data_IF_308541955483
#
_entry.id   IF_308541955483
#
_cell.length_a   1.000
_cell.length_b   1.000
_cell.length_c   1.000
_cell.angle_alpha   90.00
_cell.angle_beta   90.00
_cell.angle_gamma   90.00
#
_symmetry.space_group_name_H-M   'P 1'
#
loop_
_entity.id
_entity.type
_entity.pdbx_description
1 polymer ?
#
# COMPACT_ATOMS: atom_id res chain seq x y z
N UNK A 1 4.18 2.43 -20.08
CA UNK A 1 4.28 3.57 -20.80
C UNK A 1 3.12 4.62 -20.40
N UNK A 2 1.80 4.28 -19.84
CA UNK A 2 0.87 5.13 -18.94
C UNK A 2 1.06 5.93 -18.00
N UNK A 3 2.15 5.31 -17.31
CA UNK A 3 2.05 5.76 -16.14
C UNK A 3 3.12 7.36 -16.43
N UNK A 4 3.90 7.45 -17.33
CA UNK A 4 4.77 8.38 -17.69
C UNK A 4 4.04 9.51 -18.12
N UNK A 5 3.17 9.07 -19.15
CA UNK A 5 2.20 9.99 -19.88
C UNK A 5 1.27 10.73 -18.65
N UNK A 6 1.10 10.02 -17.97
CA UNK A 6 -0.05 10.69 -16.97
C UNK A 6 0.60 11.60 -16.17
N UNK A 7 2.21 11.43 -16.14
CA UNK A 7 3.29 11.97 -15.23
C UNK A 7 3.54 13.28 -16.03
N UNK A 8 3.38 13.47 -17.14
CA UNK A 8 3.78 14.60 -18.29
C UNK A 8 3.00 15.36 -17.96
N UNK A 9 1.22 15.05 -18.39
CA UNK A 9 0.45 15.37 -18.39
C UNK A 9 0.20 16.15 -17.20
N UNK A 10 0.31 15.96 -15.84
CA UNK A 10 0.06 17.08 -14.60
C UNK A 10 0.98 18.54 -14.82
N UNK A 11 2.51 17.85 -15.18
CA UNK A 11 3.14 18.93 -15.42
C UNK A 11 2.77 19.85 -16.28
N UNK A 12 2.50 19.26 -17.74
CA UNK A 12 2.10 20.48 -18.60
C UNK A 12 0.82 21.25 -18.11
N UNK A 13 -0.25 20.08 -17.49
CA UNK A 13 -1.72 20.97 -17.11
C UNK A 13 -1.37 22.26 -16.05
N UNK A 14 0.04 21.68 -14.83
CA UNK A 14 0.40 22.68 -13.91
C UNK A 14 0.84 23.60 -14.48
N UNK A 15 1.45 23.73 -15.34
CA UNK A 15 2.36 25.02 -16.50
C UNK A 15 1.31 26.28 -17.21
N UNK A 16 0.60 25.18 -18.13
CA UNK A 16 -0.35 25.60 -18.66
C UNK A 16 -1.66 26.80 -17.99
N UNK A 17 -1.66 26.08 -16.52
CA UNK A 17 -2.96 26.71 -16.04
C UNK A 17 -2.39 27.96 -15.10
N UNK A 18 -0.90 27.72 -15.25
CA UNK A 18 -0.21 28.84 -14.39
C UNK A 18 0.17 30.29 -15.60
N UNK A 19 0.28 29.56 -16.83
CA UNK A 19 0.55 30.85 -17.79
C UNK A 19 -0.83 31.38 -17.90
N UNK A 20 -1.81 30.20 -17.72
CA UNK A 20 -3.18 31.22 -17.57
C UNK A 20 -3.75 32.27 -16.92
N UNK A 21 -3.00 31.96 -15.57
CA UNK A 21 -3.03 32.99 -14.64
C UNK A 21 -2.78 34.09 -14.64
N UNK A 22 -0.99 34.13 -15.17
CA UNK A 22 -0.48 35.08 -15.06
C UNK A 22 -0.76 36.00 -16.44
N UNK A 23 -1.34 35.09 -17.51
CA UNK A 23 -1.76 36.20 -18.80
C UNK A 23 -3.10 36.67 -18.39
N UNK A 24 -3.74 36.11 -17.92
CA UNK A 24 -5.56 36.48 -18.30
C UNK A 24 -5.83 36.90 -16.54
N UNK A 25 -5.66 36.72 -15.02
CA UNK A 25 -5.57 37.27 -14.22
C UNK A 25 -4.56 38.24 -13.53
N UNK A 26 -3.39 38.34 -14.43
CA UNK A 26 -2.47 39.14 -13.71
C UNK A 26 -1.37 38.25 -12.65
N UNK A 27 -2.16 37.02 -12.18
CA UNK A 27 -1.12 36.49 -11.27
C UNK A 27 0.26 36.60 -11.44
N UNK A 28 1.51 37.43 -11.22
CA UNK A 28 2.78 37.63 -11.17
C UNK A 28 3.09 36.48 -10.29
N UNK A 29 2.43 36.29 -8.90
CA UNK A 29 2.93 35.26 -8.01
C UNK A 29 2.90 33.26 -8.34
N UNK A 30 2.65 33.17 -9.55
CA UNK A 30 2.06 32.18 -9.65
C UNK A 30 3.40 30.96 -9.81
N UNK A 31 4.32 31.44 -10.51
CA UNK A 31 5.41 30.96 -10.74
C UNK A 31 6.13 30.57 -9.21
N UNK A 32 6.17 31.56 -8.92
CA UNK A 32 7.25 31.45 -7.54
C UNK A 32 6.10 30.53 -6.18
N UNK A 33 4.82 30.60 -6.56
CA UNK A 33 4.28 29.35 -5.47
C UNK A 33 3.98 28.40 -6.09
N UNK A 34 4.41 27.91 -7.37
CA UNK A 34 4.44 26.72 -8.02
C UNK A 34 6.01 26.61 -7.50
N UNK A 35 7.08 27.37 -7.81
CA UNK A 35 8.31 26.78 -7.07
C UNK A 35 8.63 26.25 -5.64
N UNK A 36 8.13 27.29 -4.95
CA UNK A 36 7.86 27.05 -3.75
C UNK A 36 6.86 25.74 -3.24
N UNK A 37 5.83 25.21 -3.56
CA UNK A 37 5.31 24.22 -3.03
C UNK A 37 5.68 23.00 -4.18
N UNK A 38 6.95 23.23 -5.25
CA UNK A 38 7.73 22.16 -5.17
C UNK A 38 8.80 21.81 -4.89
N UNK A 39 9.53 22.34 -3.93
CA UNK A 39 10.02 22.60 -2.97
C UNK A 39 9.61 22.09 -1.20
N UNK A 40 8.70 22.45 -1.35
CA UNK A 40 8.08 22.18 -0.25
C UNK A 40 7.78 20.49 0.14
N UNK A 41 6.84 20.41 -1.01
CA UNK A 41 6.55 18.83 -1.90
C UNK A 41 7.57 17.70 -1.60
N UNK A 42 9.14 18.33 -2.15
CA UNK A 42 9.89 17.74 -2.03
C UNK A 42 10.41 17.03 -0.96
N UNK A 43 10.32 18.30 -0.05
CA UNK A 43 11.09 18.31 1.60
C UNK A 43 10.20 17.40 2.66
N UNK A 44 8.97 17.33 2.18
CA UNK A 44 7.76 16.82 2.83
C UNK A 44 7.77 15.00 2.04
N UNK A 45 7.50 15.23 0.94
CA UNK A 45 7.97 13.90 0.73
C UNK A 45 9.31 12.82 1.59
N UNK A 46 10.16 13.56 1.97
CA UNK A 46 11.53 12.79 2.46
C UNK A 46 11.06 13.33 4.26
N UNK A 47 10.75 14.20 4.89
CA UNK A 47 10.79 13.97 5.98
C UNK A 47 9.30 13.49 6.48
N UNK A 48 8.05 13.27 5.66
CA UNK A 48 6.92 13.00 6.29
C UNK A 48 6.37 12.02 5.90
N UNK A 49 7.24 11.76 4.66
CA UNK A 49 6.74 10.16 4.29
C UNK A 49 7.97 9.10 3.75
N UNK A 50 9.01 9.52 3.20
CA UNK A 50 10.34 8.34 3.38
C UNK A 50 10.94 8.20 4.84
N UNK A 51 11.19 9.30 5.82
CA UNK A 51 11.88 8.61 7.11
C UNK A 51 11.11 7.88 8.03
N UNK A 52 9.63 8.56 8.05
CA UNK A 52 9.11 8.18 8.61
C UNK A 52 8.62 6.02 8.59
N UNK A 53 8.29 5.73 6.97
CA UNK A 53 8.17 4.84 6.49
C UNK A 53 9.36 3.97 6.69
N UNK A 54 10.71 4.31 6.17
CA UNK A 54 12.07 3.68 6.69
C UNK A 54 12.04 3.27 8.23
N UNK A 55 11.48 4.10 8.97
CA UNK A 55 11.73 3.84 10.77
C UNK A 55 10.66 2.74 10.63
N UNK A 56 9.29 2.46 10.61
CA UNK A 56 8.60 1.68 10.54
C UNK A 56 8.91 -0.08 9.83
N UNK A 57 9.37 0.47 8.65
CA UNK A 57 10.14 -0.62 8.06
C UNK A 57 11.33 -1.66 8.69
N UNK A 58 12.11 -0.54 9.47
CA UNK A 58 13.09 -1.36 10.23
C UNK A 58 13.01 -1.80 11.25
N UNK A 59 11.95 -1.54 12.03
CA UNK A 59 11.02 -2.27 13.57
C UNK A 59 10.41 -3.60 12.98
N UNK A 60 9.51 -3.35 11.76
CA UNK A 60 8.42 -4.18 11.41
C UNK A 60 9.55 -5.71 10.97
N UNK A 61 10.67 -5.34 10.33
CA UNK A 61 11.32 -6.45 9.42
C UNK A 61 11.89 -6.59 10.35
N UNK A 62 12.49 -6.56 11.43
CA UNK A 62 13.13 -6.63 12.93
C UNK A 62 12.24 -7.49 13.72
N UNK A 63 11.06 -7.16 13.55
CA UNK A 63 9.96 -7.79 14.21
C UNK A 63 9.55 -9.20 13.56
N UNK A 64 9.21 -8.90 12.52
CA UNK A 64 9.22 -10.38 11.18
C UNK A 64 10.60 -11.20 11.68
N UNK A 65 11.21 -11.10 11.61
CA UNK A 65 12.68 -11.56 12.22
C UNK A 65 12.75 -12.60 12.91
N UNK A 66 12.68 -11.84 14.35
CA UNK A 66 11.56 -12.80 15.59
C UNK A 66 10.59 -13.33 15.20
N UNK A 67 10.06 -13.02 15.07
CA UNK A 67 8.66 -14.24 14.53
C UNK A 67 8.76 -15.33 14.03
N UNK A 68 9.73 -15.13 12.64
CA UNK A 68 9.65 -16.03 11.78
C UNK A 68 10.79 -17.16 12.73
N UNK A 69 11.95 -16.52 13.52
CA UNK A 69 12.98 -17.59 14.24
C UNK A 69 12.02 -18.20 15.31
N UNK A 70 10.62 -17.46 15.92
CA UNK A 70 9.97 -18.16 16.86
C UNK A 70 9.69 -19.19 16.22
N UNK A 71 8.71 -19.16 15.68
CA UNK A 71 7.73 -20.14 14.40
C UNK A 71 6.82 -19.73 14.20
N UNK A 72 6.22 -17.96 14.79
CA UNK A 72 5.05 -17.90 14.56
C UNK A 72 4.95 -17.53 13.48
N UNK A 73 5.07 -17.39 12.66
CA UNK A 73 5.02 -17.25 11.01
C UNK A 73 4.30 -18.59 10.74
N UNK A 74 5.23 -19.65 10.77
CA UNK A 74 4.63 -20.48 10.14
C UNK A 74 3.47 -21.47 10.31
N UNK A 75 3.45 -20.83 12.24
CA UNK A 75 1.85 -21.50 12.86
C UNK A 75 0.67 -20.34 12.24
N UNK A 76 0.88 -19.46 11.87
CA UNK A 76 0.12 -18.29 11.12
C UNK A 76 -0.41 -18.48 9.66
N UNK A 77 0.64 -18.97 9.16
CA UNK A 77 0.62 -19.45 7.48
C UNK A 77 0.09 -21.27 7.49
N UNK A 78 0.30 -21.38 8.29
CA UNK A 78 -0.68 -22.99 8.76
C UNK A 78 -1.89 -23.17 9.04
N UNK A 79 -2.44 -22.13 9.66
CA UNK A 79 -3.47 -21.94 10.01
C UNK A 79 -4.57 -21.05 8.42
N UNK A 80 -3.91 -20.30 7.85
CA UNK A 80 -4.28 -19.60 6.74
C UNK A 80 -4.06 -20.27 5.42
N UNK A 81 -3.38 -21.18 5.42
CA UNK A 81 -2.82 -21.94 4.01
C UNK A 81 -4.49 -22.22 3.14
N UNK A 82 -4.93 -22.86 3.85
CA UNK A 82 -6.75 -23.39 3.16
C UNK A 82 -7.05 -22.72 1.92
N UNK A 83 -6.51 -21.16 2.50
CA UNK A 83 -7.75 -19.82 1.76
C UNK A 83 -6.68 -19.54 1.19
N UNK A 84 -5.45 -19.47 1.07
CA UNK A 84 -4.06 -18.86 0.56
C UNK A 84 -3.56 -19.97 -0.79
N UNK A 85 -3.89 -21.14 -0.23
CA UNK A 85 -3.53 -22.43 -1.46
C UNK A 85 -4.80 -22.19 -2.48
N UNK A 86 -5.71 -21.74 -2.29
CA UNK A 86 -6.78 -21.42 -3.49
C UNK A 86 -6.62 -19.99 -3.92
N UNK A 87 -6.57 -19.00 -3.53
CA UNK A 87 -6.27 -17.87 -4.16
C UNK A 87 -4.72 -18.04 -4.96
N UNK A 88 -3.13 -18.57 -4.00
CA UNK A 88 -2.49 -18.86 -5.15
C UNK A 88 -1.73 -20.19 -5.44
N UNK A 89 -2.14 -20.88 -6.01
CA UNK A 89 -2.30 -22.40 -6.85
C UNK A 89 -0.79 -22.67 -7.32
N UNK A 90 -0.24 -21.75 -7.82
CA UNK A 90 1.47 -21.21 -8.27
C UNK A 90 2.15 -21.67 -7.43
N UNK A 91 1.82 -21.04 -5.99
CA UNK A 91 2.66 -21.29 -5.03
C UNK A 91 3.19 -21.68 -3.96
N UNK A 92 4.14 -22.62 -3.88
CA UNK A 92 4.60 -23.69 -3.07
C UNK A 92 4.29 -23.36 -1.79
N UNK A 93 3.58 -24.14 -0.84
CA UNK A 93 3.28 -23.64 0.20
C UNK A 93 4.58 -23.75 1.42
N UNK A 94 5.51 -24.56 0.71
CA UNK A 94 6.16 -24.15 2.01
C UNK A 94 7.04 -23.08 1.68
N UNK A 95 7.13 -22.26 0.77
CA UNK A 95 7.84 -21.15 -0.23
C UNK A 95 7.68 -19.82 0.95
N UNK A 96 8.68 -18.92 0.83
CA UNK A 96 8.78 -18.08 1.86
C UNK A 96 7.94 -16.56 1.31
N UNK A 97 7.31 -16.54 0.02
CA UNK A 97 6.71 -15.97 -0.25
C UNK A 97 4.77 -15.88 0.37
N UNK A 98 4.85 -17.47 0.84
CA UNK A 98 3.53 -17.62 1.77
C UNK A 98 3.45 -16.64 2.90
N UNK A 99 4.56 -17.33 3.73
CA UNK A 99 4.76 -16.60 5.14
C UNK A 99 4.86 -14.75 5.05
N UNK A 100 5.29 -14.28 4.12
CA UNK A 100 5.70 -12.75 3.88
C UNK A 100 4.00 -12.27 3.55
N UNK A 101 3.28 -12.90 2.54
CA UNK A 101 2.03 -12.44 2.63
C UNK A 101 1.15 -12.32 3.52
N UNK A 102 0.98 -13.74 4.17
CA UNK A 102 0.04 -13.70 5.19
C UNK A 102 0.38 -12.43 6.40
N UNK A 103 1.90 -12.18 6.81
CA UNK A 103 2.16 -11.15 7.32
C UNK A 103 1.70 -9.74 6.94
N UNK A 104 2.02 -9.68 5.06
CA UNK A 104 0.99 -8.43 4.72
C UNK A 104 -0.21 -8.27 5.22
N UNK A 105 -1.59 -9.22 4.49
CA UNK A 105 -2.28 -9.52 5.11
C UNK A 105 -3.36 -8.94 6.69
N UNK A 106 -2.26 -9.61 7.27
CA UNK A 106 -2.56 -9.67 8.53
C UNK A 106 -2.12 -8.12 9.25
N UNK A 107 -1.33 -7.87 8.47
CA UNK A 107 -1.03 -5.88 9.07
C UNK A 107 -2.30 -5.56 8.61
N UNK A 108 -2.65 -5.35 7.09
CA UNK A 108 -3.58 -4.71 6.56
C UNK A 108 -4.94 -5.08 7.21
N UNK A 109 -4.89 -6.47 7.84
CA UNK A 109 -6.65 -6.16 8.54
C UNK A 109 -6.25 -5.49 9.90
N UNK A 110 -4.97 -5.22 10.72
CA UNK A 110 -4.92 -4.73 11.55
C UNK A 110 -5.32 -3.26 11.49
N UNK A 111 -5.29 -2.84 10.34
CA UNK A 111 -5.43 -1.57 9.68
C UNK A 111 -3.85 -0.57 9.63
N UNK A 112 -2.60 -1.90 9.49
CA UNK A 112 -1.29 -1.34 9.34
C UNK A 112 -0.78 -0.91 8.65
N UNK A 113 -1.33 -0.05 7.57
CA UNK A 113 -0.84 0.04 6.43
C UNK A 113 0.80 -0.11 6.41
N UNK A 114 1.32 0.97 6.94
CA UNK A 114 2.54 1.38 7.22
C UNK A 114 3.94 0.12 7.45
N UNK A 115 2.87 -0.84 8.22
CA UNK A 115 3.70 -1.73 8.77
C UNK A 115 3.26 -3.04 7.56
N UNK A 116 2.33 -2.94 6.88
CA UNK A 116 1.88 -4.17 5.80
C UNK A 116 3.22 -3.70 4.82
N UNK A 117 3.20 -2.57 4.28
CA UNK A 117 4.52 -2.44 3.37
C UNK A 117 5.63 -2.93 2.96
N UNK A 118 6.32 -3.12 4.00
CA UNK A 118 7.40 -3.84 4.13
C UNK A 118 7.22 -5.55 3.82
N UNK A 119 6.02 -6.18 4.60
CA UNK A 119 6.02 -7.50 3.89
C UNK A 119 5.84 -7.73 2.75
N UNK A 120 4.92 -6.62 2.06
CA UNK A 120 4.40 -6.58 0.72
C UNK A 120 5.85 -6.53 -0.36
N UNK A 121 6.52 -5.88 -0.15
CA UNK A 121 7.87 -5.79 -0.94
C UNK A 121 8.80 -7.38 -0.90
N UNK A 122 8.41 -7.68 0.55
CA UNK A 122 9.22 -9.09 0.50
C UNK A 122 8.09 -9.79 -0.01
N UNK A 123 7.27 -9.77 0.26
CA UNK A 123 6.36 -10.95 -0.54
C UNK A 123 6.52 -10.83 -2.19
N UNK A 124 6.57 -9.72 -2.75
CA UNK A 124 6.47 -9.55 -3.87
C UNK A 124 8.14 -10.08 -4.59
N UNK A 125 8.90 -9.55 -3.81
CA UNK A 125 9.89 -10.02 -3.83
C UNK A 125 10.63 -11.97 -4.21
N UNK A 126 9.78 -12.44 -3.39
CA UNK A 126 9.97 -13.55 -3.42
C UNK A 126 8.79 -14.96 -4.17
N UNK A 127 7.85 -13.60 -5.28
CA UNK A 127 7.26 -14.19 -5.86
C UNK A 127 7.56 -13.69 -7.41
N UNK A 128 8.57 -13.25 -6.93
CA UNK A 128 9.22 -12.69 -8.24
C UNK A 128 10.49 -13.57 -8.71
N UNK A 129 11.06 -14.36 -7.62
CA UNK A 129 12.00 -15.09 -7.65
C UNK A 129 11.47 -16.96 -8.78
N UNK A 130 10.02 -16.99 -8.40
CA UNK A 130 9.08 -18.22 -9.26
C UNK A 130 8.86 -17.58 -10.45
N UNK A 131 9.15 -16.30 -11.00
CA UNK A 131 8.52 -16.23 -11.90
C UNK A 131 9.75 -16.54 -13.04
N UNK A 132 8.79 -17.42 -14.44
CA UNK A 132 9.73 -17.59 -15.16
C UNK A 132 10.08 -16.43 -15.96
N UNK A 133 8.95 -15.80 -16.50
CA UNK A 133 9.00 -14.16 -17.23
C UNK A 133 9.48 -13.20 -16.56
N UNK A 134 10.81 -12.78 -16.21
CA UNK A 134 10.96 -11.61 -15.68
C UNK A 134 10.51 -10.32 -15.60
N UNK A 135 9.78 -9.96 -17.07
CA UNK A 135 9.20 -8.83 -17.49
C UNK A 135 8.17 -8.43 -17.51
N UNK A 136 7.55 -9.75 -17.05
CA UNK A 136 5.90 -10.02 -16.81
C UNK A 136 5.33 -10.76 -15.30
N UNK A 137 4.42 -9.77 -15.19
CA UNK A 137 3.72 -10.34 -14.20
C UNK A 137 3.14 -11.26 -13.98
N UNK A 138 3.37 -12.71 -13.11
CA UNK A 138 2.51 -13.89 -12.79
C UNK A 138 1.21 -13.44 -12.34
N UNK A 139 0.07 -14.11 -12.55
CA UNK A 139 -1.24 -14.35 -11.95
C UNK A 139 -0.99 -14.65 -10.35
N UNK A 140 0.04 -14.82 -9.51
CA UNK A 140 0.50 -14.68 -8.24
C UNK A 140 0.57 -13.25 -7.77
N UNK A 141 1.38 -12.60 -8.86
CA UNK A 141 1.81 -11.14 -8.44
C UNK A 141 0.52 -10.22 -8.45
N UNK A 142 -0.35 -10.40 -9.70
CA UNK A 142 -1.39 -9.79 -10.20
C UNK A 142 -2.70 -9.43 -8.72
N UNK A 143 -2.28 -11.05 -8.29
CA UNK A 143 -3.97 -11.33 -7.13
C UNK A 143 -3.26 -10.77 -6.11
N UNK A 144 -2.06 -11.02 -5.52
CA UNK A 144 -1.53 -10.38 -4.47
C UNK A 144 -1.16 -9.25 -4.63
N UNK A 145 -1.36 -8.14 -5.75
CA UNK A 145 -1.11 -6.78 -5.62
C UNK A 145 -2.43 -6.62 -5.60
N UNK A 146 -3.63 -6.81 -5.82
CA UNK A 146 -5.10 -6.53 -6.35
C UNK A 146 -5.82 -6.80 -4.62
N UNK A 147 -4.91 -7.73 -4.09
CA UNK A 147 -5.43 -8.22 -2.79
C UNK A 147 -4.88 -7.11 -1.59
N UNK A 148 -3.59 -6.96 -2.24
CA UNK A 148 -2.80 -5.88 -0.84
C UNK A 148 -3.44 -4.63 -0.93
N UNK A 149 -3.96 -3.84 -2.39
CA UNK A 149 -4.25 -2.25 -2.44
C UNK A 149 -5.69 -2.44 -2.18
N UNK A 150 -6.68 -4.01 -2.63
CA UNK A 150 -8.02 -3.73 -1.65
C UNK A 150 -7.91 -3.13 -0.53
N UNK A 151 -7.03 -3.79 0.54
CA UNK A 151 -6.66 -3.56 1.56
C UNK A 151 -7.76 -4.15 2.70
N UNK A 152 -8.14 -5.31 2.77
CA UNK A 152 -9.12 -5.89 3.66
C UNK A 152 -8.53 -5.41 5.20
N UNK A 153 -9.57 -4.63 6.04
CA UNK A 153 -8.90 -4.20 6.53
C UNK A 153 -10.50 -4.80 8.17
N UNK A 154 -10.13 -5.78 9.07
CA UNK A 154 -11.17 -5.74 10.13
C UNK A 154 -10.77 -4.48 11.36
N UNK A 155 -10.06 -4.03 11.57
CA UNK A 155 -9.67 -3.05 12.69
C UNK A 155 -8.79 -1.78 12.17
N UNK A 156 -9.88 -0.43 11.78
CA UNK A 156 -9.04 0.41 10.91
C UNK A 156 -8.18 1.71 11.89
N UNK A 157 -7.16 0.72 12.77
CA UNK A 157 -6.60 1.52 13.62
C UNK A 157 -6.09 3.17 12.99
N UNK A 158 -5.54 2.60 11.70
CA UNK A 158 -4.97 4.20 11.15
C UNK A 158 -5.89 5.00 10.89
N UNK A 159 -7.46 4.92 10.51
CA UNK A 159 -8.43 5.80 9.82
C UNK A 159 -8.83 6.24 11.09
N UNK A 160 -9.15 5.57 12.63
CA UNK A 160 -9.28 6.05 14.00
C UNK A 160 -8.48 6.96 14.49
N UNK A 161 -7.16 6.35 14.14
CA UNK A 161 -6.72 7.89 14.49
C UNK A 161 -6.20 8.96 14.10
N UNK A 162 -6.23 9.01 12.66
CA UNK A 162 -6.21 10.40 12.07
C UNK A 162 -7.75 10.96 12.41
N UNK A 163 -8.76 10.20 12.74
CA UNK A 163 -9.75 11.02 13.15
C UNK A 163 -10.21 11.53 14.25
N UNK A 164 -9.23 11.14 15.00
CA UNK A 164 -8.91 10.93 16.69
C UNK A 164 -8.05 13.17 16.44
N UNK A 165 -7.12 12.50 15.39
CA UNK A 165 -6.22 13.62 15.70
C UNK A 165 -6.84 14.94 14.76
N UNK A 166 -8.07 14.81 14.01
CA UNK A 166 -8.86 15.51 13.56
C UNK A 166 -10.27 16.19 14.44
N UNK A 167 -10.18 16.27 15.72
CA UNK A 167 -10.74 16.00 16.92
C UNK A 167 -12.35 15.52 16.34
N UNK A 168 -12.43 14.43 15.86
CA UNK A 168 -13.79 13.22 15.95
C UNK A 168 -14.06 13.36 17.00
N UNK A 169 -15.51 13.41 17.46
CA UNK A 169 -16.16 13.63 18.67
C UNK A 169 -16.42 12.03 18.85
N UNK A 170 -16.53 11.16 17.77
CA UNK A 170 -17.35 10.26 17.21
C UNK A 170 -15.98 9.09 16.29
N UNK A 171 -14.79 8.74 16.87
CA UNK A 171 -13.97 8.42 15.92
C UNK A 171 -13.82 6.77 15.48
N UNK A 172 -14.44 6.04 16.26
CA UNK A 172 -14.66 4.88 16.30
C UNK A 172 -16.16 4.47 15.35
N UNK A 173 -17.05 5.03 15.31
CA UNK A 173 -17.73 5.06 14.69
C UNK A 173 -17.83 4.75 12.68
N UNK A 174 -16.70 5.06 12.13
CA UNK A 174 -16.05 4.49 11.14
C UNK A 174 -16.15 3.15 11.03
N UNK A 175 -15.80 2.56 11.78
CA UNK A 175 -15.35 0.76 12.37
C UNK A 175 -16.12 0.06 11.09
N UNK A 176 -17.75 -0.20 11.50
CA UNK A 176 -18.84 -0.72 10.11
C UNK A 176 -18.70 -0.84 9.27
N UNK A 177 -18.56 1.24 8.83
CA UNK A 177 -18.74 1.18 7.26
C UNK A 177 -17.17 1.13 6.52
N UNK A 178 -15.92 0.95 7.45
CA UNK A 178 -14.90 0.71 7.07
C UNK A 178 -14.44 -0.82 6.39
N UNK A 179 -15.08 -1.87 7.71
CA UNK A 179 -15.37 -2.77 7.45
C UNK A 179 -15.87 -3.66 6.39
N UNK A 180 -17.27 -2.85 6.06
CA UNK A 180 -18.07 -3.29 4.91
C UNK A 180 -17.84 -2.79 3.62
N UNK A 181 -16.83 -1.36 3.64
CA UNK A 181 -16.58 -1.14 2.13
C UNK A 181 -15.54 -2.24 2.15
N UNK A 182 -14.14 -2.51 2.62
CA UNK A 182 -13.01 -3.44 2.38
C UNK A 182 -13.57 -4.75 2.28
N UNK A 183 -14.43 -5.11 2.87
CA UNK A 183 -14.83 -6.39 2.39
C UNK A 183 -15.22 -6.14 1.09
N UNK A 184 -16.03 -5.57 0.55
CA UNK A 184 -16.68 -5.07 -0.64
C UNK A 184 -15.91 -5.00 -1.65
N UNK A 185 -14.92 -4.19 -1.53
CA UNK A 185 -13.77 -4.20 -2.39
C UNK A 185 -12.67 -5.22 -2.55
N UNK A 186 -12.57 -6.21 -1.75
CA UNK A 186 -11.71 -7.57 -1.78
C UNK A 186 -12.19 -8.36 -2.28
N UNK A 187 -14.21 -8.10 -2.21
CA UNK A 187 -14.55 -9.55 -2.95
C UNK A 187 -14.31 -9.02 -4.44
N UNK A 188 -14.76 -7.99 -4.88
CA UNK A 188 -15.25 -6.97 -5.94
C UNK A 188 -13.46 -7.22 -6.93
N UNK A 189 -12.45 -7.59 -5.98
CA UNK A 189 -11.15 -7.86 -6.63
C UNK A 189 -10.87 -9.07 -6.64
N UNK A 190 -11.13 -10.05 -6.31
CA UNK A 190 -10.97 -11.13 -6.30
C UNK A 190 -12.16 -11.97 -7.27
N UNK A 191 -12.98 -11.24 -7.76
CA UNK A 191 -14.40 -11.59 -8.71
C UNK A 191 -13.53 -11.49 -10.01
N UNK A 192 -12.65 -10.50 -9.83
CA UNK A 192 -12.17 -9.45 -11.79
C UNK A 192 -10.92 -10.15 -11.59
N UNK A 193 -10.59 -11.08 -11.08
CA UNK A 193 -8.65 -11.33 -11.07
C UNK A 193 -8.57 -12.50 -11.17
N UNK A 194 -9.32 -13.50 -10.52
CA UNK A 194 -9.69 -14.98 -9.85
C UNK A 194 -10.54 -15.29 -10.98
#
# INVERSE_FOLDING_TARGET
MALNIIWIAFFVIAFVVALFKLIFLGDTEIFKLLADGLFDSAKSSVIDVAFPLAGTMVFFLGLMNIAEKAGAIQKLAKWMNPFLSRLFPEVPQNHPAMGQMVMNFSANMLGLDNAATPFGLKAMESLQSLNPEKERATNAQIMFLVLHTSGLTIIPLTIISYRLAAGSLDAASIFIPCVLATIGTTLASIIVVG
#
